data_IF_517609081767
#
_entry.id   IF_517609081767
#
_cell.length_a   1.000
_cell.length_b   1.000
_cell.length_c   1.000
_cell.angle_alpha   90.00
_cell.angle_beta   90.00
_cell.angle_gamma   90.00
#
_symmetry.space_group_name_H-M   'P 1'
#
loop_
_entity.id
_entity.type
_entity.pdbx_description
1 polymer ?
#
# COMPACT_ATOMS: atom_id res chain seq x y z
N UNK A 1 -18.71 0.52 11.06
CA UNK A 1 -17.58 0.77 10.28
C UNK A 1 -17.93 0.07 8.45
N UNK A 2 -17.94 1.37 7.52
CA UNK A 2 -18.41 0.30 6.49
C UNK A 2 -17.36 -0.47 5.37
N UNK A 3 -18.06 -1.44 4.82
CA UNK A 3 -17.03 -2.04 3.97
C UNK A 3 -15.52 -1.57 3.31
N UNK A 4 -15.80 -0.04 3.21
CA UNK A 4 -14.48 0.29 2.49
C UNK A 4 -13.71 1.03 3.14
N UNK A 5 -14.46 0.91 4.93
CA UNK A 5 -13.26 1.66 5.56
C UNK A 5 -11.97 0.24 6.40
N UNK A 6 -13.11 -0.86 6.14
CA UNK A 6 -12.25 -2.14 6.60
C UNK A 6 -10.79 -2.45 5.19
N UNK A 7 -11.42 -2.41 4.28
CA UNK A 7 -10.78 -2.88 3.44
C UNK A 7 -9.05 -1.62 3.32
N UNK A 8 -9.58 -0.72 3.21
CA UNK A 8 -8.40 0.31 3.19
C UNK A 8 -7.67 0.44 4.17
N UNK A 9 -8.44 -0.18 5.55
CA UNK A 9 -7.43 -0.13 7.13
C UNK A 9 -6.41 -1.31 6.61
N UNK A 10 -6.83 -2.50 6.54
CA UNK A 10 -6.62 -3.87 5.37
C UNK A 10 -5.32 -3.85 4.82
N UNK A 11 -5.91 -2.75 3.59
CA UNK A 11 -4.49 -2.33 2.55
C UNK A 11 -3.45 -1.78 3.19
N UNK A 12 -3.98 -0.36 3.60
CA UNK A 12 -2.80 0.13 4.21
C UNK A 12 -2.11 -0.41 5.11
N UNK A 13 -3.00 -1.31 6.08
CA UNK A 13 -1.82 -1.95 6.97
C UNK A 13 -1.00 -2.70 6.61
N UNK A 14 -1.50 -3.87 5.49
CA UNK A 14 -0.35 -4.45 4.40
C UNK A 14 0.31 -4.14 3.77
N UNK A 15 0.37 -2.84 3.49
CA UNK A 15 1.26 -2.33 2.85
C UNK A 15 2.40 -1.85 3.56
N UNK A 16 1.77 -0.96 4.53
CA UNK A 16 2.81 -0.49 5.31
C UNK A 16 4.00 -2.04 6.56
N UNK A 17 3.17 -3.26 6.60
CA UNK A 17 3.88 -4.20 6.94
C UNK A 17 4.68 -4.77 6.03
N UNK A 18 4.86 -4.44 4.83
CA UNK A 18 5.49 -4.55 3.53
C UNK A 18 6.45 -3.41 3.24
N UNK A 19 6.62 -2.42 3.87
CA UNK A 19 7.43 -1.18 3.39
C UNK A 19 8.57 -1.38 5.43
N UNK A 20 7.65 -1.86 6.29
CA UNK A 20 8.95 -2.43 7.21
C UNK A 20 9.37 -3.34 6.68
N UNK A 21 8.92 -4.76 6.24
CA UNK A 21 10.23 -5.58 5.64
C UNK A 21 10.91 -5.21 4.69
N UNK A 22 10.46 -3.99 3.93
CA UNK A 22 11.07 -3.67 2.56
C UNK A 22 12.75 -2.63 3.27
N UNK A 23 12.12 -1.95 4.66
CA UNK A 23 13.17 -1.07 5.17
C UNK A 23 14.72 -2.10 6.05
N UNK A 24 14.00 -3.26 6.21
CA UNK A 24 14.80 -4.41 6.53
C UNK A 24 15.83 -4.68 5.53
N UNK A 25 15.22 -5.02 4.61
CA UNK A 25 15.76 -5.62 3.30
C UNK A 25 16.84 -4.73 2.55
N UNK A 26 16.72 -3.33 3.02
CA UNK A 26 17.15 -1.99 2.71
C UNK A 26 17.04 -1.96 1.16
N UNK A 27 15.65 -1.91 0.73
CA UNK A 27 14.89 -2.01 -0.35
C UNK A 27 15.60 -0.34 -1.19
N UNK A 28 16.06 0.53 -0.82
CA UNK A 28 16.14 1.57 -1.18
C UNK A 28 17.81 1.25 -2.53
N UNK A 29 18.60 0.03 -1.83
CA UNK A 29 19.77 -0.55 -2.48
C UNK A 29 19.43 -0.95 -3.66
N UNK A 30 18.41 -2.01 -3.80
CA UNK A 30 17.35 -2.60 -4.56
C UNK A 30 17.04 -1.57 -5.90
N UNK A 31 16.28 -0.58 -5.59
CA UNK A 31 15.89 0.41 -6.23
C UNK A 31 16.40 1.82 -6.83
N UNK A 32 17.89 1.72 -5.84
CA UNK A 32 18.73 2.77 -6.01
C UNK A 32 18.00 4.19 -6.24
N UNK A 33 17.87 4.45 -4.94
CA UNK A 33 16.66 5.47 -4.69
C UNK A 33 17.86 6.09 -3.72
N UNK A 34 18.04 7.70 -4.01
CA UNK A 34 18.63 8.06 -3.39
C UNK A 34 18.52 8.59 -1.47
N UNK A 35 19.52 9.57 -1.07
CA UNK A 35 19.13 9.84 0.64
C UNK A 35 19.65 8.46 1.42
N UNK A 36 19.85 6.89 0.84
CA UNK A 36 19.71 5.62 1.46
C UNK A 36 18.71 5.66 2.38
N UNK A 37 18.95 5.03 3.93
CA UNK A 37 17.73 5.15 4.65
C UNK A 37 17.19 6.09 5.22
N UNK A 38 17.67 7.59 5.24
CA UNK A 38 17.20 8.71 5.12
C UNK A 38 16.00 9.24 4.46
N UNK A 39 16.39 9.22 2.78
CA UNK A 39 15.59 9.49 2.29
C UNK A 39 14.20 8.15 1.90
N UNK A 40 14.21 6.79 2.47
CA UNK A 40 13.87 6.04 1.93
C UNK A 40 12.53 6.21 3.68
N UNK A 41 13.05 6.88 4.56
CA UNK A 41 12.49 7.52 5.98
C UNK A 41 11.33 8.48 4.93
N UNK A 42 12.18 9.56 4.97
CA UNK A 42 11.47 11.00 4.15
C UNK A 42 10.15 10.55 3.50
N UNK A 43 10.34 9.43 2.60
CA UNK A 43 9.89 8.87 1.59
C UNK A 43 8.26 8.70 1.93
N UNK A 44 8.42 7.77 3.12
CA UNK A 44 7.49 7.10 3.87
C UNK A 44 6.10 8.17 4.92
N UNK A 45 6.88 9.21 5.45
CA UNK A 45 6.31 10.59 6.23
C UNK A 45 4.72 10.49 5.36
N UNK A 46 4.77 11.51 4.92
CA UNK A 46 3.51 11.90 3.68
C UNK A 46 2.93 10.67 3.41
N UNK A 47 3.66 9.63 2.68
CA UNK A 47 2.36 8.32 2.97
C UNK A 47 1.76 8.06 3.60
N UNK A 48 2.84 8.08 5.00
CA UNK A 48 1.76 7.18 6.28
C UNK A 48 0.70 8.05 6.92
N UNK A 49 1.24 9.77 6.51
CA UNK A 49 -0.01 10.78 7.00
C UNK A 49 -0.83 10.50 5.38
N UNK A 50 -1.10 10.48 4.66
CA UNK A 50 -2.12 10.20 3.60
C UNK A 50 -2.90 8.97 4.03
N UNK A 51 -2.18 8.05 4.21
CA UNK A 51 -3.34 6.65 4.96
C UNK A 51 -4.03 7.41 6.33
N UNK A 52 -2.98 7.50 7.48
CA UNK A 52 -4.21 8.02 8.29
C UNK A 52 -6.00 9.19 8.48
N UNK A 53 -4.73 10.15 7.13
CA UNK A 53 -5.74 11.51 6.83
C UNK A 53 -6.91 10.51 5.89
N UNK A 54 -6.58 9.66 4.86
CA UNK A 54 -7.51 8.39 4.11
C UNK A 54 -8.45 7.87 4.83
N UNK A 55 -7.71 6.96 5.73
CA UNK A 55 -8.76 6.80 6.70
C UNK A 55 -10.01 7.60 7.82
N UNK A 56 -9.47 8.62 8.07
CA UNK A 56 -10.46 9.49 8.49
C UNK A 56 -11.71 10.00 7.93
N UNK A 57 -11.34 10.29 6.37
CA UNK A 57 -12.04 10.51 5.89
C UNK A 57 -12.90 9.77 4.84
N UNK A 58 -12.13 8.23 4.52
CA UNK A 58 -12.82 7.05 3.98
C UNK A 58 -14.02 6.80 4.41
N UNK A 59 -14.07 6.71 6.15
CA UNK A 59 -15.02 6.40 7.41
C UNK A 59 -16.46 7.36 6.97
N UNK A 60 -16.13 8.94 6.51
CA UNK A 60 -17.07 9.35 6.59
C UNK A 60 -17.92 9.91 4.73
N UNK A 61 -17.07 8.55 4.00
CA UNK A 61 -17.25 8.91 2.72
C UNK A 61 -17.04 10.17 1.94
N UNK A 62 -16.13 10.85 2.09
CA UNK A 62 -15.84 11.90 1.60
C UNK A 62 -15.06 11.74 0.28
N UNK A 63 -15.32 12.97 -0.55
CA UNK A 63 -14.68 12.33 -2.39
C UNK A 63 -13.47 12.50 -2.24
N UNK A 64 -12.28 13.20 -1.38
CA UNK A 64 -11.49 12.93 -1.02
C UNK A 64 -11.14 11.67 -0.03
N UNK A 65 -11.90 11.42 0.79
CA UNK A 65 -11.50 9.38 1.32
C UNK A 65 -11.54 8.68 0.14
N UNK A 66 -12.94 8.61 -0.81
CA UNK A 66 -12.87 7.86 -1.65
C UNK A 66 -11.55 7.76 -2.85
N UNK A 67 -11.35 9.37 -3.19
CA UNK A 67 -10.25 9.64 -3.98
C UNK A 67 -8.70 9.00 -3.84
N UNK A 68 -8.57 9.03 -2.04
CA UNK A 68 -7.44 8.43 -1.50
C UNK A 68 -7.63 6.88 -1.23
N UNK A 69 -9.45 6.09 -1.70
CA UNK A 69 -9.16 5.01 -1.76
C UNK A 69 -8.53 4.22 -3.05
N UNK A 70 -9.03 4.93 -3.54
CA UNK A 70 -8.65 4.67 -5.10
C UNK A 70 -6.64 4.60 -5.04
N UNK A 71 -6.35 5.71 -4.70
CA UNK A 71 -4.99 5.90 -4.60
C UNK A 71 -4.03 5.01 -4.03
N UNK A 72 -4.63 4.89 -2.76
CA UNK A 72 -3.82 3.31 -1.38
C UNK A 72 -4.75 2.04 -2.55
N UNK A 73 -5.65 1.87 -2.86
CA UNK A 73 -5.79 0.80 -3.73
C UNK A 73 -4.63 0.76 -4.95
N UNK A 74 -4.40 1.45 -5.41
CA UNK A 74 -3.91 1.14 -6.72
C UNK A 74 -2.17 0.91 -6.11
N UNK A 75 -1.88 1.68 -4.97
CA UNK A 75 -0.80 1.49 -4.09
C UNK A 75 -0.76 0.11 -3.83
N UNK A 76 -1.69 -0.43 -3.63
CA UNK A 76 -1.55 -2.51 -3.06
C UNK A 76 -0.84 -2.76 -4.06
N UNK A 77 -1.09 -2.68 -5.37
CA UNK A 77 -0.28 -3.46 -6.88
C UNK A 77 1.29 -2.91 -6.49
N UNK A 78 1.83 -2.29 -5.90
CA UNK A 78 3.20 -1.83 -6.07
C UNK A 78 4.14 -2.69 -5.58
N UNK A 79 3.70 -3.55 -4.53
CA UNK A 79 4.63 -4.31 -3.89
C UNK A 79 4.97 -5.81 -5.22
N UNK A 80 3.58 -6.38 -5.57
CA UNK A 80 3.73 -6.97 -6.49
C UNK A 80 4.64 -6.81 -8.28
N UNK A 81 4.00 -5.91 -8.13
CA UNK A 81 4.84 -5.15 -9.62
C UNK A 81 6.92 -5.22 -8.95
N UNK A 82 6.80 -4.52 -8.02
CA UNK A 82 8.05 -4.36 -7.46
C UNK A 82 9.00 -6.21 -7.05
N UNK A 83 8.33 -7.15 -6.63
CA UNK A 83 9.05 -7.96 -6.12
C UNK A 83 8.49 -9.22 -7.25
N UNK A 84 7.51 -9.43 -7.93
CA UNK A 84 7.33 -10.34 -9.02
C UNK A 84 8.10 -10.36 -10.35
N UNK A 85 7.98 -8.99 -10.79
CA UNK A 85 7.67 -8.08 -12.46
C UNK A 85 9.77 -7.81 -12.66
N UNK A 86 9.50 -6.72 -11.65
CA UNK A 86 10.71 -6.11 -12.28
C UNK A 86 12.14 -6.75 -11.32
N UNK A 87 11.91 -6.85 -9.99
CA UNK A 87 13.08 -7.58 -9.08
C UNK A 87 13.18 -8.80 -8.61
N UNK A 88 13.34 -9.89 -9.96
CA UNK A 88 13.24 -10.88 -9.19
C UNK A 88 14.83 -11.65 -8.62
N UNK A 89 15.21 -11.46 -7.63
CA UNK A 89 16.29 -11.59 -6.35
C UNK A 89 16.00 -13.13 -5.86
N UNK A 90 17.24 -14.04 -5.93
CA UNK A 90 16.83 -15.16 -4.97
C UNK A 90 16.80 -15.31 -3.45
N UNK A 91 17.83 -14.13 -3.57
CA UNK A 91 17.89 -14.01 -1.78
C UNK A 91 17.39 -13.00 -0.72
N UNK A 92 16.40 -12.25 -1.26
CA UNK A 92 15.87 -11.18 -0.33
C UNK A 92 13.93 -11.53 -0.48
N UNK A 93 13.44 -11.25 0.51
CA UNK A 93 12.04 -11.55 0.32
C UNK A 93 11.35 -12.71 0.22
N UNK A 94 11.88 -14.05 0.52
CA UNK A 94 11.68 -15.09 0.20
C UNK A 94 10.60 -15.87 1.62
N UNK A 95 10.72 -15.02 3.14
CA UNK A 95 9.78 -15.19 3.90
C UNK A 95 8.34 -16.10 3.54
N UNK A 96 7.93 -16.92 4.14
CA UNK A 96 6.23 -17.03 3.43
C UNK A 96 5.58 -16.17 3.96
N UNK A 97 5.93 -15.28 4.77
CA UNK A 97 5.12 -14.00 5.29
C UNK A 97 5.31 -12.75 4.45
N UNK A 98 6.21 -12.69 3.55
CA UNK A 98 6.31 -11.63 2.51
C UNK A 98 5.52 -11.81 1.27
N UNK A 99 5.36 -13.05 0.51
CA UNK A 99 3.99 -13.79 0.03
C UNK A 99 2.98 -13.56 0.63
N UNK A 100 2.52 -13.76 1.37
CA UNK A 100 1.19 -13.61 2.16
C UNK A 100 0.83 -12.19 1.93
N UNK A 101 1.83 -10.98 2.91
CA UNK A 101 1.52 -9.62 2.75
C UNK A 101 1.15 -9.39 1.25
N UNK A 102 2.18 -9.24 -0.12
CA UNK A 102 2.28 -9.06 -1.62
C UNK A 102 1.13 -9.96 -1.86
N UNK A 103 0.56 -10.92 -1.67
CA UNK A 103 -0.66 -11.73 -2.30
C UNK A 103 -1.98 -10.67 -1.61
N UNK A 104 -1.66 -10.80 -0.56
CA UNK A 104 -3.08 -9.80 0.12
C UNK A 104 -3.28 -8.69 0.38
N UNK A 105 -2.31 -7.51 0.07
CA UNK A 105 -1.99 -6.05 -0.61
C UNK A 105 -2.66 -6.11 -2.38
N UNK A 106 -2.85 -7.19 -2.81
CA UNK A 106 -3.31 -7.02 -4.28
C UNK A 106 -4.47 -6.95 -3.77
N UNK A 107 -5.08 -8.19 -3.20
CA UNK A 107 -6.84 -8.68 -2.98
C UNK A 107 -7.14 -7.25 -1.99
N UNK A 108 -6.58 -6.94 -0.94
CA UNK A 108 -7.21 -5.98 -0.38
C UNK A 108 -7.24 -4.71 -1.29
N UNK A 109 -6.09 -4.26 -2.00
CA UNK A 109 -6.06 -2.80 -3.05
C UNK A 109 -6.93 -3.09 -4.09
N UNK A 110 -7.79 -4.15 -4.65
CA UNK A 110 -8.37 -4.45 -5.81
C UNK A 110 -10.00 -4.21 -5.41
N UNK A 111 -10.03 -4.58 -3.91
CA UNK A 111 -11.24 -4.47 -3.33
C UNK A 111 -11.55 -2.81 -2.79
N UNK A 112 -10.58 -2.35 -2.49
CA UNK A 112 -10.61 -0.98 -2.06
C UNK A 112 -10.49 0.03 -3.13
N UNK A 113 -10.08 0.07 -4.39
CA UNK A 113 -10.04 0.37 -5.68
C UNK A 113 -11.33 0.62 -5.91
N UNK A 114 -12.23 -0.74 -6.39
CA UNK A 114 -13.20 -1.00 -6.58
C UNK A 114 -14.62 -0.74 -5.68
N UNK A 115 -14.40 -0.87 -4.94
CA UNK A 115 -15.45 0.15 -3.47
C UNK A 115 -15.15 1.59 -4.20
N UNK A 116 -13.89 1.94 -4.03
CA UNK A 116 -14.24 3.75 -3.64
C UNK A 116 -15.12 4.66 -5.30
N UNK A 117 -14.32 3.29 -6.51
CA UNK A 117 -15.20 4.02 -7.61
C UNK A 117 -16.86 3.79 -7.96
N UNK A 118 -16.55 2.38 -7.40
CA UNK A 118 -18.53 2.37 -6.94
C UNK A 118 -19.17 3.42 -6.65
N UNK A 119 -18.69 3.63 -5.11
CA UNK A 119 -19.17 4.99 -4.62
C UNK A 119 -19.14 6.11 -5.40
N UNK A 120 -17.90 6.73 -6.09
CA UNK A 120 -18.06 7.88 -6.54
C UNK A 120 -18.71 8.07 -7.34
N UNK A 121 -19.23 6.52 -8.33
CA UNK A 121 -20.26 6.62 -9.44
C UNK A 121 -21.19 6.74 -9.15
N UNK A 122 -21.73 6.23 -7.77
CA UNK A 122 -22.86 6.11 -6.87
C UNK A 122 -23.51 4.96 -7.68
N UNK A 123 -22.72 3.78 -8.19
CA UNK A 123 -23.62 2.46 -8.57
C UNK A 123 -23.44 1.40 -7.44
#
# INVERSE_FOLDING_TARGET
MELITIFFILNATILLLHEIESAYEREWEILKLPGKIDGFVLLHIPIIILFFYGALEIEKLTYAGLLLGIITGAGGFIPFLVHRIFVVRKDRFHSRISNVLIYTNIITGIATLLLSIKLIIGI
#
